data_IF_696385945722
#
_entry.id   IF_696385945722
#
_cell.length_a   1.000
_cell.length_b   1.000
_cell.length_c   1.000
_cell.angle_alpha   90.00
_cell.angle_beta   90.00
_cell.angle_gamma   90.00
#
_symmetry.space_group_name_H-M   'P 1'
#
loop_
_entity.id
_entity.type
_entity.pdbx_description
1 polymer ?
#
# COMPACT_ATOMS: atom_id res chain seq x y z
N UNK A 1 21.12 10.42 14.29
CA UNK A 1 20.06 10.73 12.97
C UNK A 1 18.99 9.98 13.95
N UNK A 2 17.67 10.72 13.84
CA UNK A 2 16.58 9.91 14.17
C UNK A 2 16.35 8.77 12.66
N UNK A 3 15.71 7.57 13.66
CA UNK A 3 15.34 6.68 12.84
C UNK A 3 14.26 5.80 13.19
N UNK A 4 13.72 5.13 11.97
CA UNK A 4 12.27 4.75 11.40
C UNK A 4 12.24 3.75 11.24
N UNK A 5 11.46 2.53 12.85
CA UNK A 5 11.83 1.25 12.64
C UNK A 5 10.38 0.80 11.76
N UNK A 6 10.28 -0.36 10.67
CA UNK A 6 9.53 -0.43 9.96
C UNK A 6 9.02 -1.94 9.91
N UNK A 7 8.18 -2.56 9.99
CA UNK A 7 7.68 -4.04 9.88
C UNK A 7 5.98 -4.29 9.09
N UNK A 8 6.02 -5.01 8.02
CA UNK A 8 5.21 -5.25 7.28
C UNK A 8 4.17 -6.23 7.55
N UNK A 9 2.69 -6.35 7.72
CA UNK A 9 1.98 -7.52 7.48
C UNK A 9 1.08 -7.78 6.20
N UNK A 10 0.60 -9.16 6.15
CA UNK A 10 -0.51 -9.22 5.50
C UNK A 10 0.25 -9.32 3.71
N UNK A 11 1.28 -9.53 3.71
CA UNK A 11 2.27 -9.25 2.44
C UNK A 11 1.91 -11.15 1.45
N UNK A 12 1.79 -11.04 0.36
CA UNK A 12 1.57 -12.16 -0.45
C UNK A 12 1.86 -12.17 -1.57
N UNK A 13 2.88 -11.26 -2.33
CA UNK A 13 3.48 -11.25 -3.11
C UNK A 13 2.67 -10.33 -4.35
N UNK A 14 2.75 -11.60 -5.48
CA UNK A 14 2.10 -11.13 -6.99
C UNK A 14 0.49 -11.63 -6.38
N UNK A 15 0.08 -12.21 -5.42
CA UNK A 15 -1.24 -12.62 -5.27
C UNK A 15 -1.72 -11.97 -4.49
N UNK A 16 -2.39 -10.24 -4.92
CA UNK A 16 -3.79 -9.38 -4.29
C UNK A 16 -5.04 -9.77 -4.22
N UNK A 17 -5.18 -11.01 -4.47
CA UNK A 17 -6.70 -11.86 -4.61
C UNK A 17 -6.92 -13.48 -3.56
N UNK A 18 -6.08 -12.94 -2.57
CA UNK A 18 -5.69 -14.15 -1.74
C UNK A 18 -6.80 -13.52 -0.23
N UNK A 19 -7.84 -14.55 -0.24
CA UNK A 19 -9.57 -14.51 0.30
C UNK A 19 -8.87 -14.74 1.12
N UNK A 20 -7.38 -14.98 2.01
CA UNK A 20 -7.52 -15.14 3.79
C UNK A 20 -6.68 -13.80 4.00
N UNK A 21 -6.23 -12.79 3.27
CA UNK A 21 -5.25 -12.27 3.36
C UNK A 21 -5.52 -10.75 2.61
N UNK A 22 -6.56 -10.29 3.00
CA UNK A 22 -7.58 -9.28 2.16
C UNK A 22 -6.32 -7.90 2.35
N UNK A 23 -5.90 -7.76 3.31
CA UNK A 23 -5.18 -5.78 3.31
C UNK A 23 -3.72 -6.67 3.73
N UNK A 24 -3.04 -5.83 3.37
CA UNK A 24 -1.41 -5.53 3.36
C UNK A 24 -1.21 -3.99 3.96
N UNK A 25 0.34 -4.01 4.79
CA UNK A 25 0.37 -2.64 5.47
C UNK A 25 1.67 -2.91 6.18
N UNK A 26 1.93 -1.42 6.35
CA UNK A 26 3.27 -1.61 7.32
C UNK A 26 3.55 -0.36 8.18
N UNK A 27 3.99 -0.28 9.42
CA UNK A 27 4.08 0.55 10.19
C UNK A 27 5.39 1.04 10.52
N UNK A 28 5.85 2.39 10.21
CA UNK A 28 7.19 3.05 10.54
C UNK A 28 6.86 3.91 12.13
N UNK A 29 7.84 3.66 13.22
CA UNK A 29 8.18 4.30 13.98
C UNK A 29 9.23 4.30 14.38
N UNK A 30 9.31 5.97 15.04
CA UNK A 30 11.01 6.77 15.78
C UNK A 30 10.64 5.95 16.84
N UNK A 31 11.57 5.06 17.44
CA UNK A 31 11.86 4.55 18.91
C UNK A 31 13.14 3.36 18.92
N UNK A 32 13.87 4.29 19.94
CA UNK A 32 14.93 3.39 19.68
C UNK A 32 15.00 1.85 20.71
N UNK A 33 15.80 0.89 20.28
CA UNK A 33 15.46 -0.60 21.09
C UNK A 33 15.50 -0.22 22.46
N UNK A 34 16.28 0.62 23.35
CA UNK A 34 16.41 0.29 24.78
C UNK A 34 14.75 0.76 25.45
N UNK A 35 14.04 1.61 24.67
CA UNK A 35 12.90 2.54 25.26
C UNK A 35 11.66 1.45 24.64
N UNK A 36 11.95 0.83 23.43
CA UNK A 36 10.88 0.12 23.13
C UNK A 36 11.05 -1.33 23.64
N UNK A 37 12.45 -2.22 24.37
CA UNK A 37 12.24 -3.06 24.92
C UNK A 37 12.07 -2.55 26.66
N UNK A 38 12.12 -1.31 27.07
CA UNK A 38 11.67 -1.01 28.11
C UNK A 38 10.00 -0.70 28.19
N UNK A 39 9.24 -0.63 27.46
CA UNK A 39 8.16 -0.35 27.23
C UNK A 39 7.23 -2.25 26.89
N UNK A 40 8.44 -3.09 26.36
CA UNK A 40 7.28 -4.24 26.10
C UNK A 40 7.88 -4.77 27.41
N UNK A 41 8.59 -4.97 28.53
CA UNK A 41 8.83 -5.40 29.61
C UNK A 41 7.61 -5.32 30.40
N UNK A 42 7.55 -4.01 30.57
CA UNK A 42 6.40 -2.81 31.49
C UNK A 42 5.27 -3.79 30.91
N UNK A 43 4.97 -3.69 29.67
CA UNK A 43 3.51 -4.39 29.72
C UNK A 43 3.29 -6.12 29.44
N UNK A 44 4.46 -6.64 29.11
CA UNK A 44 4.54 -8.18 29.49
C UNK A 44 5.94 -8.57 29.77
N UNK A 45 5.99 -8.47 31.20
CA UNK A 45 6.76 -8.80 32.48
C UNK A 45 7.19 -10.31 32.46
N UNK A 46 6.20 -11.16 31.93
CA UNK A 46 5.88 -12.72 31.96
C UNK A 46 6.39 -13.26 30.35
N UNK A 47 6.88 -12.22 29.51
CA UNK A 47 7.64 -12.35 27.96
C UNK A 47 8.50 -13.62 27.97
N UNK A 48 8.52 -14.54 28.02
CA UNK A 48 10.16 -15.56 27.92
C UNK A 48 10.20 -15.60 26.57
N UNK A 49 9.84 -15.48 25.27
CA UNK A 49 10.16 -15.62 23.95
C UNK A 49 10.81 -14.68 23.86
N UNK A 50 11.59 -14.94 22.70
CA UNK A 50 12.89 -14.00 21.90
C UNK A 50 12.66 -13.29 21.27
N UNK A 51 11.33 -13.10 20.44
CA UNK A 51 10.73 -12.30 19.64
C UNK A 51 9.11 -12.10 19.91
N UNK A 52 9.04 -10.82 20.34
CA UNK A 52 7.55 -10.23 20.38
C UNK A 52 6.69 -10.44 18.79
N UNK A 53 5.97 -11.05 18.67
CA UNK A 53 4.97 -11.28 17.42
C UNK A 53 3.32 -10.83 18.10
N UNK A 54 3.15 -10.11 17.00
CA UNK A 54 1.43 -9.76 17.46
C UNK A 54 0.84 -11.06 17.61
N UNK A 55 0.05 -11.66 16.36
CA UNK A 55 -0.16 -13.06 16.38
C UNK A 55 0.00 -13.87 17.39
N UNK A 56 1.27 -13.95 17.95
CA UNK A 56 1.69 -14.96 19.38
C UNK A 56 0.65 -14.42 20.50
N UNK A 57 0.78 -12.99 20.59
CA UNK A 57 0.52 -12.56 21.68
C UNK A 57 -0.95 -12.24 21.83
N UNK A 58 -1.54 -12.04 20.61
CA UNK A 58 -3.01 -11.89 20.49
C UNK A 58 -4.03 -13.20 20.49
N UNK A 59 -3.52 -14.01 20.14
CA UNK A 59 -4.23 -15.68 20.84
C UNK A 59 -4.64 -15.48 21.95
N UNK A 60 -3.64 -14.99 23.54
CA UNK A 60 -4.00 -15.09 24.27
C UNK A 60 -4.94 -14.10 25.06
N UNK A 61 -6.41 -14.25 25.73
CA UNK A 61 -7.26 -13.29 25.91
C UNK A 61 -6.59 -12.45 27.30
N UNK A 62 -5.83 -12.90 28.02
CA UNK A 62 -4.75 -11.90 28.90
C UNK A 62 -3.75 -10.65 28.12
N UNK A 63 -3.69 -10.92 27.48
CA UNK A 63 -2.95 -10.06 26.27
C UNK A 63 -3.49 -8.68 25.98
N UNK A 64 -4.98 -8.94 25.85
CA UNK A 64 -5.45 -8.19 25.36
C UNK A 64 -5.55 -6.56 25.78
N UNK A 65 -5.75 -6.53 26.82
CA UNK A 65 -5.42 -4.85 27.65
C UNK A 65 -3.91 -4.93 27.31
N UNK A 66 -3.34 -5.31 27.73
CA UNK A 66 -1.63 -5.16 27.21
C UNK A 66 -1.09 -4.46 26.06
N UNK A 67 -1.88 -5.02 25.29
CA UNK A 67 -1.57 -4.90 23.71
C UNK A 67 -2.48 -3.24 23.36
N UNK A 68 -3.38 -3.32 23.81
CA UNK A 68 -4.26 -2.36 23.78
C UNK A 68 -3.13 -0.81 24.55
N UNK A 69 -3.04 -1.47 25.62
CA UNK A 69 -2.08 -0.41 26.65
C UNK A 69 -0.76 -0.13 25.74
N UNK A 70 -0.24 -0.39 25.32
CA UNK A 70 1.41 -0.80 24.40
C UNK A 70 0.87 0.38 23.54
N UNK A 71 -0.15 -0.10 22.57
CA UNK A 71 -0.11 0.69 21.42
C UNK A 71 -0.45 2.17 21.92
N UNK A 72 -1.32 2.34 22.90
CA UNK A 72 -1.24 3.64 23.23
C UNK A 72 -0.27 4.27 23.82
N UNK A 73 0.68 3.99 24.12
CA UNK A 73 1.68 4.53 24.96
C UNK A 73 2.73 4.56 23.73
N UNK A 74 2.68 4.10 22.48
CA UNK A 74 3.88 4.22 20.94
C UNK A 74 2.92 5.17 20.45
N UNK A 75 1.70 5.42 20.28
CA UNK A 75 0.67 6.25 19.45
C UNK A 75 1.10 7.79 19.92
N UNK A 76 0.92 7.56 21.33
CA UNK A 76 0.65 9.21 22.23
C UNK A 76 2.65 9.93 22.33
N UNK A 77 3.54 8.90 22.57
CA UNK A 77 4.51 9.48 22.51
C UNK A 77 5.59 9.60 21.66
N UNK A 78 5.00 8.71 20.40
CA UNK A 78 6.51 8.77 19.31
C UNK A 78 5.79 9.01 17.92
N UNK A 79 6.51 9.40 17.41
CA UNK A 79 6.46 9.76 15.70
C UNK A 79 6.13 8.49 15.08
N UNK A 80 4.92 8.15 14.86
CA UNK A 80 4.68 6.69 14.04
C UNK A 80 3.64 7.22 13.04
N UNK A 81 3.70 6.26 12.00
CA UNK A 81 3.03 6.25 10.85
C UNK A 81 2.48 4.54 10.29
N UNK A 82 1.30 4.55 10.37
CA UNK A 82 0.93 3.10 9.56
C UNK A 82 0.01 3.12 8.59
N UNK A 83 0.43 2.47 7.68
CA UNK A 83 -0.43 2.16 6.61
C UNK A 83 -0.79 1.10 5.87
N UNK A 84 -2.46 0.87 5.69
CA UNK A 84 -2.90 -0.06 5.60
C UNK A 84 -3.59 -0.16 3.92
N UNK A 85 -3.66 -1.10 3.20
CA UNK A 85 -4.25 -1.64 1.74
C UNK A 85 -5.28 -2.07 1.88
N UNK A 86 -6.15 -2.29 1.34
CA UNK A 86 -7.22 -2.95 0.40
C UNK A 86 -6.52 -3.68 -0.77
N UNK A 87 -5.75 -4.97 -0.59
CA UNK A 87 -4.75 -5.58 -1.51
C UNK A 87 -6.00 -5.57 -3.26
N UNK A 88 -7.26 -6.39 -2.84
CA UNK A 88 -8.11 -6.16 -4.18
C UNK A 88 -8.56 -4.52 -4.69
N UNK A 89 -8.77 -3.69 -4.11
CA UNK A 89 -8.83 -2.26 -4.50
C UNK A 89 -7.45 -2.08 -4.56
N UNK A 90 -6.10 -2.43 -4.29
CA UNK A 90 -4.91 -1.82 -4.93
C UNK A 90 -4.84 -2.32 -6.36
N UNK A 91 -5.08 -3.66 -6.51
CA UNK A 91 -4.78 -4.34 -8.08
C UNK A 91 -6.22 -3.70 -8.63
N UNK A 92 -7.11 -3.35 -9.05
CA UNK A 92 -8.01 -2.30 -9.20
C UNK A 92 -7.27 -0.80 -10.02
N UNK A 93 -6.43 -0.54 -8.79
CA UNK A 93 -5.60 0.52 -9.27
C UNK A 93 -4.82 0.46 -10.41
N UNK A 94 -3.93 -0.29 -9.99
CA UNK A 94 -3.06 -1.10 -10.88
C UNK A 94 -3.53 -1.58 -12.13
N UNK A 95 -4.68 -2.28 -12.07
CA UNK A 95 -5.34 -2.27 -13.58
C UNK A 95 -5.66 -1.34 -14.19
N UNK A 96 -6.24 -0.44 -13.67
CA UNK A 96 -6.33 1.10 -14.37
C UNK A 96 -5.21 1.82 -14.73
N UNK A 97 -3.95 2.01 -14.02
CA UNK A 97 -2.77 2.36 -14.55
C UNK A 97 -2.29 1.57 -15.48
N UNK A 98 -2.45 0.16 -15.69
CA UNK A 98 -1.32 -0.30 -17.29
C UNK A 98 -2.03 -0.76 -17.95
N UNK A 99 -4.17 -0.98 -17.61
CA UNK A 99 -4.44 -1.45 -18.48
C UNK A 99 -5.63 -1.01 -19.28
N UNK A 100 -6.01 0.26 -18.82
CA UNK A 100 -6.89 1.57 -18.97
C UNK A 100 -6.07 2.87 -19.37
N UNK A 101 -5.62 3.30 -18.40
CA UNK A 101 -4.76 5.03 -18.63
C UNK A 101 -4.12 4.88 -20.10
N UNK A 102 -3.68 4.11 -20.40
CA UNK A 102 -2.26 4.24 -21.44
C UNK A 102 -3.60 4.85 -22.62
N UNK A 103 -4.86 4.20 -22.61
CA UNK A 103 -5.52 4.29 -23.74
C UNK A 103 -6.13 6.04 -24.18
N UNK A 104 -6.34 6.44 -22.65
CA UNK A 104 -6.70 7.89 -22.38
C UNK A 104 -5.86 8.86 -22.99
N UNK A 105 -4.08 8.48 -22.19
CA UNK A 105 -3.02 9.18 -22.65
C UNK A 105 -2.89 9.22 -23.86
N UNK A 106 -2.86 8.46 -24.87
CA UNK A 106 -2.61 8.17 -26.30
C UNK A 106 -3.76 8.99 -26.87
N UNK A 107 -4.77 9.66 -26.10
CA UNK A 107 -5.52 10.50 -27.00
C UNK A 107 -5.58 12.39 -25.92
N UNK A 108 -4.69 12.40 -25.22
CA UNK A 108 -4.63 13.78 -24.71
C UNK A 108 -5.77 13.93 -23.39
N UNK A 109 -6.08 12.99 -23.04
CA UNK A 109 -7.16 13.16 -22.07
C UNK A 109 -6.35 12.71 -20.64
N UNK A 110 -6.15 13.38 -19.26
CA UNK A 110 -5.42 13.00 -18.46
C UNK A 110 -6.50 12.72 -17.11
N UNK A 111 -6.12 11.28 -17.16
CA UNK A 111 -6.99 9.95 -16.79
C UNK A 111 -7.25 10.33 -15.14
N UNK A 112 -6.14 11.09 -14.64
CA UNK A 112 -5.33 11.27 -13.31
C UNK A 112 -6.26 12.24 -12.77
N UNK A 113 -6.81 13.57 -13.45
CA UNK A 113 -7.28 14.46 -13.13
C UNK A 113 -8.08 14.57 -12.10
N UNK A 114 -8.17 15.32 -11.31
CA UNK A 114 -8.60 15.40 -9.80
C UNK A 114 -8.77 13.87 -8.97
N UNK A 115 -7.94 13.12 -9.49
CA UNK A 115 -8.25 11.67 -8.75
C UNK A 115 -9.30 10.52 -9.62
N UNK A 116 -9.90 10.88 -10.79
CA UNK A 116 -10.53 9.82 -11.26
C UNK A 116 -10.15 8.72 -11.06
N UNK A 117 -9.26 7.95 -11.78
CA UNK A 117 -8.57 6.37 -11.14
C UNK A 117 -8.77 6.41 -10.08
N UNK A 118 -8.95 7.05 -8.90
CA UNK A 118 -9.28 6.44 -7.21
C UNK A 118 -11.04 6.54 -7.24
N UNK A 119 -11.33 6.88 -8.14
CA UNK A 119 -13.33 7.28 -8.36
C UNK A 119 -13.55 6.12 -9.14
N UNK A 120 -13.03 5.67 -10.09
CA UNK A 120 -13.50 4.55 -11.02
C UNK A 120 -13.28 3.60 -10.44
N UNK A 121 -11.94 3.27 -9.71
CA UNK A 121 -11.58 2.12 -9.13
C UNK A 121 -12.55 1.71 -8.06
N UNK A 122 -12.93 2.85 -6.69
CA UNK A 122 -13.96 2.58 -5.95
C UNK A 122 -15.40 2.02 -6.52
N UNK A 123 -15.68 2.53 -7.72
CA UNK A 123 -16.78 1.91 -8.40
C UNK A 123 -17.04 0.96 -8.86
N UNK A 124 -15.68 0.46 -9.48
CA UNK A 124 -15.40 -0.85 -10.09
C UNK A 124 -15.96 -2.20 -8.66
N UNK A 125 -14.81 -1.58 -7.48
CA UNK A 125 -14.71 -2.28 -6.74
C UNK A 125 -16.12 -2.62 -5.89
N UNK A 126 -17.07 -1.49 -5.53
CA UNK A 126 -18.40 -1.61 -5.36
C UNK A 126 -19.08 -2.32 -6.02
N UNK A 127 -19.42 -1.85 -7.26
CA UNK A 127 -20.66 -2.43 -8.28
C UNK A 127 -20.18 -3.57 -8.81
N UNK A 128 -19.19 -3.94 -9.14
CA UNK A 128 -18.58 -4.52 -10.54
C UNK A 128 -18.65 -6.13 -10.23
N UNK A 129 -18.66 -6.62 -8.76
CA UNK A 129 -19.11 -8.19 -8.71
C UNK A 129 -20.57 -8.32 -8.72
N UNK A 130 -21.55 -7.42 -8.83
CA UNK A 130 -22.76 -7.58 -9.39
C UNK A 130 -23.25 -6.46 -10.80
N UNK A 131 -22.46 -5.74 -11.34
CA UNK A 131 -23.00 -4.99 -12.70
C UNK A 131 -22.02 -5.58 -13.74
N UNK A 132 -21.08 -6.55 -13.64
CA UNK A 132 -20.55 -7.09 -14.82
C UNK A 132 -20.61 -8.89 -14.97
N UNK A 133 -21.52 -8.59 -14.24
CA UNK A 133 -22.19 -10.08 -14.31
C UNK A 133 -21.03 -10.95 -13.62
N UNK A 134 -21.64 -12.19 -12.66
CA UNK A 134 -21.31 -13.33 -11.81
C UNK A 134 -19.64 -13.75 -11.76
N UNK A 135 -18.66 -13.49 -11.01
CA UNK A 135 -17.66 -14.06 -10.84
C UNK A 135 -16.52 -12.93 -12.50
N UNK A 136 -17.13 -11.93 -12.84
CA UNK A 136 -16.71 -11.27 -14.38
C UNK A 136 -15.77 -10.62 -13.59
N UNK A 137 -15.59 -9.61 -12.56
CA UNK A 137 -14.46 -8.99 -12.12
C UNK A 137 -13.23 -9.86 -11.58
N UNK A 138 -13.36 -11.17 -10.81
CA UNK A 138 -12.99 -12.05 -10.58
C UNK A 138 -11.82 -12.48 -11.35
N UNK A 139 -12.52 -13.10 -12.49
CA UNK A 139 -12.05 -13.44 -13.76
C UNK A 139 -10.96 -12.17 -14.21
N UNK A 140 -11.62 -11.42 -14.59
CA UNK A 140 -10.59 -10.40 -14.93
C UNK A 140 -9.33 -9.84 -14.17
N UNK A 141 -9.61 -9.72 -12.62
CA UNK A 141 -7.90 -9.62 -11.79
C UNK A 141 -7.39 -10.35 -11.92
N UNK A 142 -7.53 -11.71 -12.08
CA UNK A 142 -6.92 -13.02 -11.54
C UNK A 142 -5.93 -12.89 -12.92
N UNK A 143 -6.72 -12.84 -14.02
CA UNK A 143 -6.29 -12.43 -15.52
C UNK A 143 -4.91 -11.54 -16.21
N UNK A 144 -5.53 -10.18 -15.25
CA UNK A 144 -4.49 -9.31 -15.10
C UNK A 144 -3.24 -9.56 -14.81
N UNK A 145 -3.28 -10.20 -13.00
CA UNK A 145 -2.13 -10.40 -12.28
C UNK A 145 -1.25 -11.45 -13.13
N UNK A 146 -2.31 -12.85 -13.82
CA UNK A 146 -1.72 -13.30 -14.83
C UNK A 146 -0.61 -12.73 -16.17
N UNK A 147 -1.30 -12.15 -16.84
CA UNK A 147 -0.83 -10.88 -17.45
C UNK A 147 0.46 -10.30 -17.26
N UNK A 148 0.36 -9.28 -16.19
CA UNK A 148 1.55 -9.06 -16.16
C UNK A 148 2.29 -9.63 -15.01
N UNK A 149 2.36 -10.60 -14.67
CA UNK A 149 3.50 -11.97 -14.04
C UNK A 149 4.24 -12.66 -15.01
N UNK A 150 3.39 -12.77 -16.05
CA UNK A 150 3.94 -14.02 -17.34
C UNK A 150 4.53 -13.16 -18.35
N UNK A 151 3.95 -11.95 -18.42
CA UNK A 151 4.02 -10.91 -19.99
C UNK A 151 4.01 -12.12 -21.38
N UNK A 152 3.50 -13.07 -21.35
CA UNK A 152 2.91 -13.56 -22.40
C UNK A 152 1.69 -13.39 -23.64
N UNK A 153 1.82 -13.50 -24.75
CA UNK A 153 0.73 -13.20 -25.79
C UNK A 153 -0.24 -13.93 -25.35
N UNK A 154 -0.36 -15.52 -24.53
CA UNK A 154 -1.27 -16.17 -23.72
C UNK A 154 -1.71 -15.57 -22.67
N UNK A 155 -1.26 -15.08 -22.25
CA UNK A 155 -1.48 -14.21 -20.83
C UNK A 155 -2.72 -12.93 -20.74
N UNK A 156 -1.81 -12.48 -22.28
CA UNK A 156 -2.44 -10.82 -22.61
C UNK A 156 -3.88 -11.83 -23.39
N UNK A 157 -3.82 -12.09 -23.85
CA UNK A 157 -5.17 -12.90 -24.64
C UNK A 157 -6.56 -13.39 -23.92
N UNK A 158 -6.02 -14.34 -22.81
CA UNK A 158 -6.65 -14.72 -21.59
C UNK A 158 -7.14 -13.10 -20.64
N UNK A 159 -6.20 -12.11 -20.47
CA UNK A 159 -7.13 -10.90 -20.00
C UNK A 159 -8.15 -10.13 -21.31
N UNK A 160 -7.85 -10.20 -22.40
CA UNK A 160 -8.80 -9.32 -23.22
C UNK A 160 -9.89 -10.52 -23.13
N UNK A 161 -9.80 -11.62 -23.35
CA UNK A 161 -11.35 -12.72 -23.23
C UNK A 161 -12.17 -12.60 -21.80
N UNK A 162 -11.32 -12.37 -21.01
CA UNK A 162 -11.79 -11.98 -19.77
C UNK A 162 -12.85 -11.01 -19.51
N UNK A 163 -12.40 -10.20 -20.19
CA UNK A 163 -13.25 -8.32 -20.46
C UNK A 163 -14.16 -8.44 -21.38
N UNK A 164 -13.87 -9.14 -22.65
CA UNK A 164 -15.07 -8.96 -23.24
C UNK A 164 -16.19 -10.07 -22.97
N UNK A 165 -15.61 -11.42 -22.03
CA UNK A 165 -16.73 -12.45 -21.63
C UNK A 165 -17.88 -11.07 -20.29
N UNK A 166 -17.01 -9.99 -20.06
CA UNK A 166 -17.62 -9.28 -18.64
C UNK A 166 -18.66 -8.37 -19.49
N UNK A 167 -19.76 -7.92 -18.70
CA UNK A 167 -20.41 -7.25 -19.26
C UNK A 167 -19.65 -5.93 -19.14
N UNK A 168 -19.09 -5.12 -20.28
CA UNK A 168 -17.92 -4.60 -20.03
C UNK A 168 -19.06 -3.26 -20.67
N UNK A 169 -19.80 -3.30 -21.22
CA UNK A 169 -20.55 -1.72 -22.01
C UNK A 169 -21.37 -1.17 -20.46
N UNK A 170 -21.33 -2.10 -19.28
CA UNK A 170 -21.54 -1.15 -18.60
C UNK A 170 -20.89 -0.15 -17.55
N UNK A 171 -19.32 -0.36 -18.09
CA UNK A 171 -18.64 0.59 -17.74
C UNK A 171 -17.61 0.73 -18.49
N UNK A 172 -18.02 1.01 -20.06
CA UNK A 172 -16.72 0.97 -21.06
C UNK A 172 -15.70 2.16 -20.43
N UNK A 173 -15.89 3.09 -20.11
CA UNK A 173 -14.92 3.73 -19.49
C UNK A 173 -13.96 2.56 -18.82
N UNK A 174 -13.73 1.51 -18.05
CA UNK A 174 -12.91 0.90 -17.57
C UNK A 174 -12.45 -0.19 -18.29
N UNK A 175 -13.96 -0.55 -18.91
CA UNK A 175 -13.20 -2.12 -19.66
C UNK A 175 -12.75 -1.93 -21.28
N UNK A 176 -13.82 -0.99 -22.09
CA UNK A 176 -13.71 -1.15 -23.15
C UNK A 176 -12.14 -0.83 -23.98
N UNK A 177 -11.47 0.02 -23.43
CA UNK A 177 -9.59 -0.36 -23.62
C UNK A 177 -9.33 -1.73 -23.97
N UNK A 178 -9.80 -2.92 -23.06
CA UNK A 178 -9.37 -4.11 -23.45
C UNK A 178 -10.74 -4.51 -24.00
N UNK A 179 -11.44 -4.92 -23.61
CA UNK A 179 -12.83 -5.43 -24.07
C UNK A 179 -13.46 -5.28 -25.63
N UNK A 180 -13.07 -4.05 -25.79
CA UNK A 180 -13.63 -3.09 -27.49
C UNK A 180 -12.43 -3.42 -28.34
N UNK A 181 -11.40 -2.62 -27.56
CA UNK A 181 -10.15 -1.76 -28.67
C UNK A 181 -9.06 -3.04 -28.68
N UNK A 182 -9.24 -3.97 -27.59
CA UNK A 182 -7.35 -4.34 -27.36
C UNK A 182 -6.31 -3.41 -27.61
N UNK A 183 -6.44 -2.44 -26.53
CA UNK A 183 -5.49 -1.29 -27.06
C UNK A 183 -4.38 -1.82 -26.58
N UNK A 184 -3.49 -1.52 -27.94
CA UNK A 184 -2.00 -2.04 -27.95
C UNK A 184 -1.32 -1.15 -26.60
N UNK A 185 -1.70 -0.14 -26.68
CA UNK A 185 -0.62 1.03 -25.50
C UNK A 185 -0.62 0.06 -24.09
N UNK A 186 -2.27 0.06 -23.88
CA UNK A 186 -2.44 -1.01 -22.73
C UNK A 186 -1.96 -2.27 -22.36
N UNK A 187 -1.83 -2.92 -23.54
CA UNK A 187 -1.01 -4.38 -23.54
C UNK A 187 0.37 -4.19 -23.78
N UNK A 188 1.32 -3.35 -24.01
CA UNK A 188 1.90 -2.43 -24.08
C UNK A 188 2.44 -2.50 -22.48
N UNK A 189 1.85 -1.59 -22.14
CA UNK A 189 2.30 -1.18 -20.73
C UNK A 189 2.01 -2.52 -19.72
N UNK A 190 1.65 -3.22 -19.68
CA UNK A 190 1.56 -4.16 -19.22
C UNK A 190 2.56 -5.01 -19.05
N UNK A 191 2.83 -5.42 -20.50
CA UNK A 191 4.56 -6.16 -20.35
C UNK A 191 5.95 -5.08 -20.42
N UNK A 192 5.77 -4.04 -20.04
CA UNK A 192 6.94 -3.57 -19.38
C UNK A 192 7.78 -3.75 -18.90
N UNK A 193 9.09 -3.91 -19.02
CA UNK A 193 10.06 -4.89 -17.68
C UNK A 193 9.82 -3.81 -16.39
N UNK A 194 9.92 -4.59 -15.24
CA UNK A 194 9.86 -4.01 -14.12
C UNK A 194 8.54 -3.63 -13.84
N UNK A 195 7.09 -3.94 -14.81
CA UNK A 195 6.06 -3.89 -14.35
C UNK A 195 5.58 -5.14 -13.36
N UNK A 196 4.79 -4.80 -12.30
CA UNK A 196 4.36 -6.47 -11.40
C UNK A 196 3.17 -5.71 -9.97
N UNK A 197 2.90 -6.48 -9.99
CA UNK A 197 1.70 -6.49 -8.98
C UNK A 197 1.86 -6.53 -7.85
N UNK A 198 3.06 -6.40 -7.00
CA UNK A 198 3.55 -6.19 -5.56
C UNK A 198 3.26 -4.97 -5.17
N UNK A 199 2.08 -5.11 -4.17
CA UNK A 199 2.41 -3.64 -3.30
C UNK A 199 3.29 -3.11 -2.29
N UNK A 200 4.33 -3.86 -2.03
CA UNK A 200 5.66 -3.95 -1.08
C UNK A 200 5.91 -2.27 -1.23
N UNK A 201 6.30 -1.70 -2.66
CA UNK A 201 6.68 -1.13 -2.87
C UNK A 201 5.90 0.44 -2.46
N UNK A 202 4.76 0.09 -2.67
CA UNK A 202 3.31 1.08 -3.02
C UNK A 202 3.23 2.26 -1.12
N UNK A 203 3.44 0.53 -0.56
CA UNK A 203 3.11 0.83 0.75
C UNK A 203 4.12 1.62 1.54
N UNK A 204 5.73 1.23 1.30
CA UNK A 204 6.85 1.47 1.34
C UNK A 204 7.11 3.16 0.94
N UNK A 205 6.80 3.77 0.04
CA UNK A 205 6.56 5.06 -1.06
C UNK A 205 5.70 5.91 0.04
N UNK A 206 4.57 5.15 0.27
CA UNK A 206 3.72 5.77 1.21
C UNK A 206 4.65 6.21 2.58
N UNK A 207 4.98 5.36 3.24
CA UNK A 207 5.45 5.31 4.36
C UNK A 207 6.47 6.35 4.24
N UNK A 208 7.67 6.39 3.37
CA UNK A 208 8.58 7.74 3.13
C UNK A 208 7.86 8.87 2.97
N UNK A 209 6.79 9.02 2.14
CA UNK A 209 6.22 10.47 1.98
C UNK A 209 6.32 11.06 3.09
N UNK A 210 5.16 10.52 4.65
CA UNK A 210 4.99 10.61 5.40
C UNK A 210 5.93 10.70 7.01
N UNK A 211 7.16 9.88 6.43
CA UNK A 211 8.35 10.30 7.31
C UNK A 211 8.84 11.54 6.97
N UNK A 212 9.35 11.84 5.89
CA UNK A 212 9.48 13.10 5.27
C UNK A 212 8.87 14.40 5.54
N UNK A 213 7.96 13.98 6.04
CA UNK A 213 6.66 15.57 6.50
C UNK A 213 7.15 14.89 8.60
N UNK A 214 7.03 13.82 8.82
CA UNK A 214 7.56 13.73 10.34
C UNK A 214 9.35 13.84 10.77
N UNK A 215 10.04 13.95 10.21
CA UNK A 215 11.12 14.23 10.08
C UNK A 215 12.17 15.52 10.12
N UNK A 216 12.31 15.87 11.14
CA UNK A 216 12.95 17.12 11.56
C UNK A 216 14.58 17.53 10.88
N UNK A 217 14.89 16.43 10.07
CA UNK A 217 15.50 16.58 9.84
C UNK A 217 16.44 15.38 9.06
N UNK A 218 17.47 15.24 8.17
CA UNK A 218 18.39 13.91 7.96
C UNK A 218 17.84 12.47 8.96
N UNK A 219 17.35 11.47 8.00
CA UNK A 219 16.69 10.46 8.83
C UNK A 219 17.13 9.31 8.19
N UNK A 220 16.86 7.85 8.99
CA UNK A 220 17.18 6.42 8.35
C UNK A 220 15.82 5.95 8.75
N UNK A 221 15.88 4.43 7.83
CA UNK A 221 15.59 3.70 7.89
C UNK A 221 15.95 2.17 8.31
N UNK A 222 15.52 1.37 9.40
CA UNK A 222 15.66 0.29 9.55
C UNK A 222 14.58 -0.42 9.75
N UNK A 223 13.91 -1.56 8.37
CA UNK A 223 13.05 -1.97 8.32
C UNK A 223 13.05 -4.24 8.49
N UNK A 224 12.65 -4.50 8.91
CA UNK A 224 12.87 -6.13 9.06
C UNK A 224 12.96 -6.82 8.15
N UNK A 225 13.77 -7.87 7.86
CA UNK A 225 13.91 -8.48 6.97
C UNK A 225 12.86 -8.91 5.79
N UNK A 226 13.07 -8.36 4.80
CA UNK A 226 12.28 -8.55 3.66
C UNK A 226 12.86 -9.08 1.86
N UNK A 227 12.54 -10.00 2.06
CA UNK A 227 12.84 -10.33 0.67
C UNK A 227 13.01 -9.42 -0.59
N UNK A 228 11.79 -8.19 -0.48
CA UNK A 228 10.92 -7.84 -1.76
C UNK A 228 11.67 -6.46 -1.48
N UNK A 229 12.40 -5.75 -0.32
CA UNK A 229 13.25 -4.91 -0.17
C UNK A 229 14.75 -5.01 -0.67
N UNK A 230 14.90 -6.01 -1.30
CA UNK A 230 16.63 -6.48 -2.13
C UNK A 230 15.92 -5.57 -3.38
N UNK A 231 14.54 -6.43 -4.24
CA UNK A 231 14.19 -5.75 -5.59
C UNK A 231 14.04 -4.90 -6.18
N UNK A 232 13.89 -3.46 -4.53
CA UNK A 232 13.46 -2.03 -4.71
C UNK A 232 14.75 -1.19 -4.40
N UNK A 233 15.89 -1.84 -4.01
CA UNK A 233 17.40 -1.51 -3.18
C UNK A 233 17.51 -0.34 -4.01
N UNK A 234 17.80 -0.81 -5.40
CA UNK A 234 18.24 -0.08 -6.35
C UNK A 234 17.46 0.96 -7.05
N UNK A 235 15.93 1.15 -6.98
CA UNK A 235 15.36 2.04 -7.06
C UNK A 235 15.23 3.36 -5.88
N UNK A 236 15.16 2.82 -4.34
CA UNK A 236 15.33 3.59 -3.60
C UNK A 236 16.62 4.19 -3.30
N UNK A 237 17.97 3.92 -3.77
CA UNK A 237 19.28 4.55 -3.74
C UNK A 237 19.32 5.40 -4.82
N UNK A 238 18.40 5.35 -5.78
CA UNK A 238 18.43 6.21 -7.01
C UNK A 238 17.46 7.59 -6.51
N UNK A 239 16.30 7.44 -5.59
CA UNK A 239 15.92 8.08 -4.94
C UNK A 239 16.05 9.28 -4.05
N UNK A 240 17.01 8.25 -2.98
CA UNK A 240 18.03 9.18 -2.17
C UNK A 240 18.93 10.10 -2.52
N UNK A 241 19.63 9.34 -4.04
CA UNK A 241 20.99 10.34 -4.45
C UNK A 241 20.08 10.89 -5.37
N UNK A 242 19.11 11.29 -5.14
CA UNK A 242 18.29 12.23 -6.48
C UNK A 242 18.30 13.96 -5.69
N UNK A 243 18.97 14.85 -6.41
CA UNK A 243 19.53 16.17 -5.89
C UNK A 243 18.82 17.05 -6.60
N UNK A 244 17.91 16.86 -7.43
CA UNK A 244 16.95 18.04 -8.59
C UNK A 244 16.10 18.45 -7.39
N UNK A 245 15.81 19.51 -6.86
CA UNK A 245 14.79 20.42 -6.31
C UNK A 245 13.45 19.77 -6.75
N UNK A 246 12.63 19.34 -6.51
CA UNK A 246 10.61 19.19 -6.96
C UNK A 246 10.08 19.04 -6.18
N UNK A 247 8.67 19.39 -6.10
CA UNK A 247 8.01 19.08 -5.29
C UNK A 247 6.43 18.59 -6.37
N UNK A 248 5.97 18.21 -6.04
CA UNK A 248 4.33 17.13 -6.48
C UNK A 248 3.42 16.97 -5.34
N UNK A 249 2.31 17.66 -5.53
CA UNK A 249 1.57 17.54 -5.12
C UNK A 249 0.52 15.99 -5.11
N UNK A 250 0.28 15.59 -4.28
CA UNK A 250 -0.45 14.06 -4.29
C UNK A 250 -1.84 14.30 -3.54
N UNK A 251 -1.81 15.04 -2.86
CA UNK A 251 -3.41 15.72 -2.37
C UNK A 251 -3.62 16.47 -1.58
N UNK A 252 -4.39 16.92 -0.50
CA UNK A 252 -4.58 17.87 0.35
C UNK A 252 -3.21 17.77 1.42
N UNK A 253 -3.19 16.66 1.57
CA UNK A 253 -2.17 16.11 2.83
C UNK A 253 -0.68 15.49 2.40
N UNK A 254 -0.43 15.36 1.01
CA UNK A 254 0.53 14.10 0.86
C UNK A 254 0.79 15.27 -0.42
N UNK A 255 2.61 14.94 -0.85
CA UNK A 255 3.30 15.63 -1.79
C UNK A 255 4.59 14.74 -2.03
N UNK A 256 5.47 14.66 -2.53
CA UNK A 256 6.56 13.95 -2.88
C UNK A 256 7.68 15.29 -3.26
N UNK A 257 8.44 15.71 -2.60
CA UNK A 257 9.53 16.47 -2.85
C UNK A 257 10.71 15.63 -2.70
N UNK A 258 11.63 16.80 -3.97
CA UNK A 258 13.48 16.35 -3.72
C UNK A 258 14.06 17.23 -3.70
N UNK A 259 15.49 16.84 -3.01
CA UNK A 259 15.87 15.86 -2.04
C UNK A 259 15.62 15.20 -1.15
N UNK A 260 15.38 14.19 -1.11
CA UNK A 260 14.64 13.63 0.40
C UNK A 260 15.96 13.63 1.61
N UNK A 261 15.01 13.72 2.68
CA UNK A 261 15.73 13.77 3.87
C UNK A 261 16.30 12.27 4.39
N UNK A 262 15.57 11.59 3.58
CA UNK A 262 15.80 10.04 4.28
C UNK A 262 16.99 9.77 3.37
N UNK A 263 18.48 9.33 4.43
CA UNK A 263 19.29 9.11 3.95
C UNK A 263 20.29 7.21 3.75
N UNK A 264 19.45 6.50 4.42
CA UNK A 264 19.09 4.91 4.22
C UNK A 264 18.32 4.60 4.57
N UNK A 265 18.12 3.26 3.68
CA UNK A 265 16.90 2.07 4.26
C UNK A 265 18.02 0.92 4.30
N UNK A 266 18.26 0.04 5.46
CA UNK A 266 18.55 -0.77 5.90
C UNK A 266 17.58 -2.08 6.39
N UNK A 267 18.08 -3.65 6.26
CA UNK A 267 17.07 -4.30 6.61
C UNK A 267 18.14 -5.14 8.24
N UNK A 268 17.25 -5.07 9.39
CA UNK A 268 17.49 -5.74 10.25
C UNK A 268 16.67 -6.91 10.91
N UNK A 269 17.81 -8.12 11.40
CA UNK A 269 16.62 -8.90 12.23
C UNK A 269 16.17 -8.56 13.65
N UNK A 270 14.57 -8.78 13.50
CA UNK A 270 13.44 -8.41 14.37
C UNK A 270 14.12 -9.04 15.48
N UNK A 271 14.76 -10.55 15.54
CA UNK A 271 14.90 -10.93 17.14
C UNK A 271 16.12 -10.25 17.72
N UNK A 272 16.79 -9.03 17.14
CA UNK A 272 17.56 -8.30 17.37
C UNK A 272 17.31 -6.59 17.47
N UNK A 273 15.87 -6.69 17.56
CA UNK A 273 15.19 -4.85 17.25
C UNK A 273 14.36 -4.92 18.15
N UNK A 274 13.62 -4.87 19.50
CA UNK A 274 12.33 -4.02 19.99
C UNK A 274 12.29 -3.22 19.43
N UNK A 275 12.64 -2.85 18.83
CA UNK A 275 11.71 -1.30 18.00
C UNK A 275 10.75 -1.51 16.55
N UNK A 276 12.21 -2.85 16.15
CA UNK A 276 11.15 -3.73 15.11
C UNK A 276 9.49 -4.55 15.68
N UNK A 277 10.10 -5.28 16.98
CA UNK A 277 9.06 -5.96 17.05
C UNK A 277 7.69 -4.85 17.49
N UNK A 278 8.06 -3.81 18.09
CA UNK A 278 6.65 -3.14 18.61
C UNK A 278 6.02 -2.55 17.01
N UNK A 279 6.52 -2.50 15.81
CA UNK A 279 6.14 -2.18 14.48
C UNK A 279 5.66 -3.44 14.13
N UNK A 280 5.71 -4.68 14.15
CA UNK A 280 5.23 -5.96 14.12
C UNK A 280 4.02 -5.52 14.92
N UNK A 281 3.70 -5.47 16.35
CA UNK A 281 2.70 -5.18 16.69
C UNK A 281 1.14 -4.19 16.85
N UNK A 282 2.07 -2.94 16.57
CA UNK A 282 1.18 -2.13 15.52
C UNK A 282 0.55 -2.40 14.18
N UNK A 283 1.37 -2.71 12.82
CA UNK A 283 0.51 -3.46 12.31
C UNK A 283 -0.03 -4.53 12.12
N UNK A 284 0.21 -5.64 13.18
CA UNK A 284 -0.63 -6.61 13.26
C UNK A 284 -2.24 -6.13 13.82
N UNK A 285 -1.84 -4.91 14.68
CA UNK A 285 -3.17 -4.99 15.70
C UNK A 285 -4.32 -4.08 14.08
N UNK A 286 -3.71 -2.95 13.40
CA UNK A 286 -4.08 -2.57 12.64
C UNK A 286 -4.56 -3.14 11.40
N UNK A 287 -3.92 -3.95 10.76
CA UNK A 287 -4.47 -5.07 9.83
C UNK A 287 -5.91 -6.28 10.71
N UNK A 288 -5.48 -6.47 12.09
CA UNK A 288 -6.61 -7.37 12.56
C UNK A 288 -8.18 -6.79 12.16
N UNK A 289 -7.73 -5.31 13.05
CA UNK A 289 -8.90 -4.40 13.00
C UNK A 289 -9.53 -3.97 11.46
N UNK A 290 -8.83 -3.79 10.47
CA UNK A 290 -9.38 -3.68 9.61
C UNK A 290 -10.15 -4.68 8.45
N UNK A 291 -9.38 -6.06 9.04
CA UNK A 291 -10.60 -7.84 8.71
C UNK A 291 -12.00 -7.61 9.32
N UNK A 292 -12.16 -6.91 10.52
CA UNK A 292 -12.78 -7.20 11.66
C UNK A 292 -13.98 -5.70 10.91
N UNK A 293 -13.70 -5.00 10.62
CA UNK A 293 -14.40 -3.60 10.11
C UNK A 293 -15.12 -3.69 8.84
N UNK A 294 -14.47 -4.96 8.34
CA UNK A 294 -15.08 -4.96 6.88
C UNK A 294 -15.57 -6.61 7.19
N UNK A 295 -16.13 -7.03 7.74
CA UNK A 295 -16.66 -8.26 8.00
C UNK A 295 -16.07 -9.56 7.46
N UNK A 296 -14.52 -9.49 7.66
CA UNK A 296 -14.42 -10.59 7.15
C UNK A 296 -13.49 -11.50 7.95
N UNK A 297 -13.19 -11.22 9.04
CA UNK A 297 -12.92 -12.46 10.39
C UNK A 297 -13.12 -11.52 11.57
N UNK A 298 -13.70 -11.87 12.26
CA UNK A 298 -13.98 -11.43 13.70
C UNK A 298 -12.59 -11.67 14.24
N UNK A 299 -12.01 -10.18 14.56
CA UNK A 299 -10.86 -10.53 15.33
C UNK A 299 -10.83 -10.41 16.93
N UNK A 300 -10.00 -10.50 17.56
CA UNK A 300 -9.51 -10.53 18.76
C UNK A 300 -9.76 -9.33 20.28
N UNK A 301 -9.42 -8.59 19.04
CA UNK A 301 -9.26 -7.08 19.88
C UNK A 301 -10.47 -5.91 19.08
N UNK A 302 -11.14 -5.46 20.18
CA UNK A 302 -12.09 -4.46 19.50
C UNK A 302 -11.56 -3.67 18.56
N UNK A 303 -12.09 -3.54 17.05
CA UNK A 303 -11.17 -2.99 16.28
C UNK A 303 -11.61 -1.33 16.13
N UNK A 304 -13.11 -1.12 16.83
CA UNK A 304 -13.06 0.47 16.65
C UNK A 304 -12.26 0.70 17.77
N UNK A 305 -11.69 0.57 18.82
CA UNK A 305 -11.06 0.76 20.05
C UNK A 305 -9.60 0.86 19.32
N UNK A 306 -9.28 -0.26 18.84
CA UNK A 306 -7.36 0.29 17.75
C UNK A 306 -7.94 1.12 17.13
N UNK A 307 -8.37 1.37 16.06
CA UNK A 307 -8.70 2.77 15.38
C UNK A 307 -8.89 3.79 16.13
N UNK A 308 -9.94 3.92 16.84
CA UNK A 308 -9.41 5.52 17.64
C UNK A 308 -8.43 5.83 18.69
N UNK A 309 -7.65 4.98 18.70
CA UNK A 309 -6.29 5.17 19.23
C UNK A 309 -5.27 5.80 18.73
N UNK A 310 -5.27 5.97 17.08
CA UNK A 310 -4.76 6.01 15.94
C UNK A 310 -5.06 7.89 15.94
N UNK A 311 -4.46 8.89 15.99
CA UNK A 311 -4.31 10.30 15.11
C UNK A 311 -4.55 10.62 13.94
N UNK A 312 -5.79 11.52 13.39
CA UNK A 312 -5.61 10.94 11.97
C UNK A 312 -4.34 11.88 11.19
N UNK A 313 -3.07 11.83 11.43
CA UNK A 313 -2.16 12.55 10.88
C UNK A 313 -1.13 10.68 11.27
N UNK A 314 -1.87 9.94 11.38
CA UNK A 314 -0.62 8.72 12.14
C UNK A 314 -1.26 7.44 10.91
N UNK A 315 -2.06 7.43 10.50
CA UNK A 315 -2.94 6.32 9.73
C UNK A 315 -3.42 6.92 8.15
N UNK A 316 -2.43 6.18 7.45
CA UNK A 316 -2.71 6.31 5.77
C UNK A 316 -3.81 4.86 5.69
N UNK A 317 -4.38 5.23 4.63
CA UNK A 317 -5.50 3.59 4.19
C UNK A 317 -5.52 4.06 2.81
N UNK A 318 -5.39 2.61 1.88
CA UNK A 318 -5.79 2.83 1.07
C UNK A 318 -6.92 2.02 0.79
N UNK A 319 -8.22 2.15 0.30
CA UNK A 319 -9.44 2.13 0.64
C UNK A 319 -10.22 2.50 -0.12
N UNK A 320 -12.09 1.58 -1.16
CA UNK A 320 -12.40 1.63 -2.05
C UNK A 320 -13.37 2.98 -1.30
N UNK A 321 -13.63 4.20 -1.83
CA UNK A 321 -15.10 4.83 -1.33
C UNK A 321 -15.64 5.47 -2.00
N UNK A 322 -17.42 5.09 -1.59
CA UNK A 322 -18.21 5.76 -2.44
C UNK A 322 -18.64 7.40 -2.14
N UNK A 323 -17.65 7.67 -1.04
CA UNK A 323 -18.06 9.58 -1.51
C UNK A 323 -16.91 10.00 -2.09
N UNK A 324 -17.46 9.69 -3.68
CA UNK A 324 -16.96 10.47 -4.56
C UNK A 324 -16.46 12.07 -4.69
N UNK A 325 -17.86 12.98 -4.19
CA UNK A 325 -17.05 14.28 -3.66
C UNK A 325 -15.81 14.65 -3.04
N UNK A 326 -15.89 13.92 -1.60
CA UNK A 326 -14.68 13.73 -0.65
C UNK A 326 -13.40 13.37 -1.73
N UNK A 327 -13.74 11.97 -2.36
CA UNK A 327 -12.48 11.67 -3.14
C UNK A 327 -11.96 12.38 -4.11
N UNK A 328 -12.71 13.32 -4.77
CA UNK A 328 -12.80 14.53 -5.68
C UNK A 328 -11.87 15.69 -5.00
N UNK A 329 -12.31 15.73 -3.83
CA UNK A 329 -11.66 17.29 -3.44
C UNK A 329 -10.49 16.98 -2.43
N UNK A 330 -10.49 15.77 -2.30
CA UNK A 330 -9.27 15.10 -1.42
C UNK A 330 -7.64 15.97 -2.63
N UNK A 331 -8.23 14.96 -3.64
CA UNK A 331 -7.02 15.20 -4.94
C UNK A 331 -7.11 16.15 -5.92
N UNK A 332 -7.68 17.18 -5.68
CA UNK A 332 -8.08 18.13 -6.78
C UNK A 332 -6.77 19.09 -6.62
N UNK A 333 -6.40 19.15 -7.74
CA UNK A 333 -5.36 19.48 -8.69
C UNK A 333 -4.20 18.61 -7.90
N UNK A 334 -4.16 17.45 -7.67
CA UNK A 334 -3.07 16.69 -7.89
C UNK A 334 -2.42 16.88 -9.17
N UNK A 335 -1.20 16.27 -9.04
CA UNK A 335 -0.05 16.38 -10.05
C UNK A 335 0.54 14.80 -10.40
N UNK A 336 -0.19 14.20 -11.04
CA UNK A 336 -0.14 12.22 -10.48
C UNK A 336 0.59 11.87 -12.29
N UNK A 337 -0.09 12.62 -12.95
CA UNK A 337 0.32 12.27 -14.35
C UNK A 337 1.51 12.96 -14.37
N UNK A 338 1.91 14.22 -13.89
CA UNK A 338 3.18 14.71 -13.89
C UNK A 338 4.48 13.56 -13.22
N UNK A 339 4.40 13.43 -11.97
CA UNK A 339 5.09 12.43 -11.40
C UNK A 339 5.49 11.13 -11.48
N UNK A 340 4.19 10.31 -12.91
CA UNK A 340 4.52 9.31 -13.24
C UNK A 340 5.30 9.73 -14.65
N UNK A 341 5.39 10.75 -15.12
CA UNK A 341 6.19 11.11 -16.09
C UNK A 341 7.62 11.62 -15.75
N UNK A 342 7.78 12.40 -14.77
CA UNK A 342 8.78 12.58 -13.72
C UNK A 342 9.63 11.18 -13.73
N UNK A 343 9.27 10.38 -13.26
CA UNK A 343 9.58 8.62 -13.05
C UNK A 343 10.10 7.96 -13.66
N UNK A 344 9.70 8.25 -15.01
CA UNK A 344 9.81 7.41 -16.09
C UNK A 344 11.04 8.07 -16.39
N UNK A 345 11.09 9.44 -16.51
CA UNK A 345 12.69 10.16 -17.08
C UNK A 345 13.74 10.00 -16.15
N UNK A 346 13.28 10.36 -14.69
CA UNK A 346 14.14 9.98 -13.98
C UNK A 346 15.00 8.47 -12.78
N UNK A 347 14.17 7.97 -13.39
CA UNK A 347 14.39 6.43 -12.62
C UNK A 347 14.39 5.16 -13.20
N UNK A 348 13.65 5.13 -14.25
CA UNK A 348 13.42 4.13 -15.21
C UNK A 348 14.99 3.10 -15.51
N UNK A 349 15.91 4.48 -15.59
CA UNK A 349 17.37 3.60 -15.90
C UNK A 349 17.82 3.37 -14.97
N UNK A 350 18.57 2.12 -15.04
CA UNK A 350 19.85 2.10 -13.57
C UNK A 350 20.70 3.38 -13.81
#
# INVERSE_FOLDING_TARGET
MECFRIDESGYTGFDLMNPEQRFQGATAIAIEDDEAGRLIREHFPKLQADELKYRALARRPANHPRLMALQRDLLTDHKCVTYVCDKRYLLLLMFLDYAVEPFYYERGMDFYEDGQNYSLASLLYTVGPTLLGKGALDRLLVSFQRAVKEKSSEALGNLIDAACASRWWELPEALGPLAQFAAPECLKAIVTPGVNTDAAFVVLQSLVSRMEIMADGPYRVEHDQSKNLLTYHDLLQRYIRHEKPITFRQSEIASITFPLKLQSVTQIDSKHSPAVQVADVMIGAAIEAANTLTGQRAGVLDAEKVMALYADHQLIHMLPSIDFEEQKRFRQGSQAGQVIDYFAENFHKP
#
